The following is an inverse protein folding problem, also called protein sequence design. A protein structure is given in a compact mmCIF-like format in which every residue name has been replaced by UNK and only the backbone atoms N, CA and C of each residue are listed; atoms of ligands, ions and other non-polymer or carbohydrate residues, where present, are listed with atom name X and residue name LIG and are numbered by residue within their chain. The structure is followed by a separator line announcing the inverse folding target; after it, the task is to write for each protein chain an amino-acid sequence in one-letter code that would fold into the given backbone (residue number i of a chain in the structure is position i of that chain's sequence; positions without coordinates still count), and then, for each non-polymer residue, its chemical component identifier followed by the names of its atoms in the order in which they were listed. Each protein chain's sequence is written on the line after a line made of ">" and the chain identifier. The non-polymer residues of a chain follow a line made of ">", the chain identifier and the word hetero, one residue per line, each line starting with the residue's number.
data_IF_480503977612
#
_entry.id   IF_480503977612
#
_cell.length_a   1.000
_cell.length_b   1.000
_cell.length_c   1.000
_cell.angle_alpha   90.00
_cell.angle_beta   90.00
_cell.angle_gamma   90.00
#
_symmetry.space_group_name_H-M   'P 1'
#
loop_
_entity.id
_entity.type
_entity.pdbx_description
1 polymer ?
#
# COMPACT_ATOMS: atom_id res chain seq x y z
N UNK A 1 -18.08 -61.65 -38.05
CA UNK A 1 -17.41 -60.69 -38.35
C UNK A 1 -16.16 -60.42 -38.77
N UNK A 2 -15.89 -60.31 -39.91
CA UNK A 2 -15.04 -59.99 -41.24
C UNK A 2 -14.34 -58.75 -40.38
N UNK A 3 -13.31 -58.54 -39.47
CA UNK A 3 -12.69 -57.76 -39.32
C UNK A 3 -11.73 -57.32 -40.52
N UNK A 4 -12.34 -56.03 -41.05
CA UNK A 4 -11.37 -55.26 -42.41
C UNK A 4 -9.83 -55.32 -41.80
N UNK A 5 -9.03 -55.69 -42.10
CA UNK A 5 -7.34 -55.55 -41.52
C UNK A 5 -6.65 -54.14 -41.91
N UNK A 6 -7.28 -53.48 -42.69
CA UNK A 6 -6.90 -52.15 -42.89
C UNK A 6 -7.43 -50.96 -42.32
N UNK A 7 -9.43 -51.32 -42.14
CA UNK A 7 -9.79 -50.63 -40.87
C UNK A 7 -9.03 -50.32 -39.73
N UNK A 8 -8.60 -51.66 -39.28
CA UNK A 8 -8.37 -51.84 -38.23
C UNK A 8 -7.00 -51.07 -37.97
N UNK A 9 -6.32 -51.27 -38.81
CA UNK A 9 -5.04 -50.15 -39.31
C UNK A 9 -5.30 -48.61 -39.20
N UNK A 10 -5.90 -48.32 -39.65
CA UNK A 10 -6.10 -46.77 -40.23
C UNK A 10 -6.86 -46.39 -38.44
N UNK A 11 -7.60 -46.96 -38.17
CA UNK A 11 -8.15 -46.65 -36.86
C UNK A 11 -6.87 -46.44 -35.33
N UNK A 12 -6.36 -47.29 -35.43
CA UNK A 12 -4.99 -47.47 -34.66
C UNK A 12 -3.80 -46.39 -35.24
N UNK A 13 -3.61 -45.82 -36.46
CA UNK A 13 -3.03 -44.67 -36.88
C UNK A 13 -3.79 -43.26 -36.57
N UNK A 14 -5.06 -43.23 -36.75
CA UNK A 14 -5.94 -42.25 -36.43
C UNK A 14 -5.47 -42.27 -34.72
N UNK A 15 -5.59 -43.00 -33.74
CA UNK A 15 -5.62 -43.47 -32.39
C UNK A 15 -4.35 -42.65 -31.83
N UNK A 16 -3.24 -42.89 -32.53
CA UNK A 16 -1.39 -42.18 -32.48
C UNK A 16 -1.35 -41.02 -32.88
N UNK A 17 -2.13 -40.71 -34.08
CA UNK A 17 -1.51 -39.39 -34.16
C UNK A 17 -2.03 -38.15 -33.01
N UNK A 18 -2.71 -37.69 -32.40
CA UNK A 18 -2.53 -36.92 -31.06
C UNK A 18 -1.58 -36.94 -30.11
N UNK A 19 -0.92 -38.37 -30.00
CA UNK A 19 0.15 -38.39 -28.77
C UNK A 19 1.55 -37.28 -28.76
N UNK A 20 1.54 -37.09 -30.10
CA UNK A 20 3.02 -35.88 -30.24
C UNK A 20 2.62 -34.62 -30.12
N UNK A 21 1.10 -33.90 -29.85
CA UNK A 21 0.87 -32.64 -29.44
C UNK A 21 1.12 -32.28 -28.18
N UNK A 22 2.52 -31.54 -28.40
CA UNK A 22 3.18 -31.26 -26.64
C UNK A 22 2.71 -29.46 -26.94
N UNK A 23 2.16 -28.94 -25.85
CA UNK A 23 1.97 -27.75 -25.90
C UNK A 23 3.41 -27.38 -25.47
N UNK A 24 4.02 -26.03 -26.22
CA UNK A 24 5.11 -25.47 -25.93
C UNK A 24 5.12 -24.16 -24.95
N UNK A 25 5.17 -24.11 -23.72
CA UNK A 25 5.44 -22.66 -23.22
C UNK A 25 7.01 -22.06 -23.45
N UNK A 26 6.50 -20.54 -23.74
CA UNK A 26 7.84 -20.17 -23.83
C UNK A 26 7.69 -18.88 -22.80
N UNK A 27 9.28 -18.86 -22.49
CA UNK A 27 9.15 -17.42 -21.37
C UNK A 27 10.66 -16.24 -21.96
N UNK A 28 10.69 -15.79 -22.17
CA UNK A 28 11.37 -14.77 -22.85
C UNK A 28 11.80 -13.57 -21.57
N UNK A 29 13.12 -13.11 -21.30
CA UNK A 29 13.29 -12.01 -20.87
C UNK A 29 12.49 -10.68 -21.32
N UNK A 30 11.86 -10.00 -21.24
CA UNK A 30 11.52 -8.92 -21.17
C UNK A 30 13.19 -7.71 -21.30
N UNK A 31 13.58 -7.22 -22.19
CA UNK A 31 14.86 -6.03 -22.15
C UNK A 31 13.93 -4.84 -22.88
N UNK A 32 14.64 -3.72 -23.17
CA UNK A 32 14.60 -2.57 -23.87
C UNK A 32 14.27 -2.96 -25.29
N UNK A 33 13.18 -2.66 -26.43
CA UNK A 33 12.90 -3.11 -27.46
C UNK A 33 12.05 -4.24 -27.76
N UNK A 34 11.87 -5.08 -26.64
CA UNK A 34 10.83 -6.26 -26.40
C UNK A 34 9.71 -6.27 -27.57
N UNK A 35 9.16 -6.80 -28.38
CA UNK A 35 8.02 -6.63 -28.92
C UNK A 35 6.91 -7.52 -28.98
N UNK A 36 6.31 -7.81 -27.72
CA UNK A 36 5.36 -8.56 -27.04
C UNK A 36 4.63 -8.44 -28.09
N UNK A 37 4.21 -9.57 -29.09
CA UNK A 37 2.98 -9.66 -30.02
C UNK A 37 1.72 -9.29 -28.82
N UNK A 38 0.79 -8.60 -29.15
CA UNK A 38 -0.06 -7.60 -28.22
C UNK A 38 -0.83 -8.72 -27.49
N UNK A 39 -0.80 -9.94 -27.95
CA UNK A 39 -2.52 -10.88 -27.61
C UNK A 39 -1.77 -12.40 -26.99
N UNK A 40 -0.76 -12.80 -27.22
CA UNK A 40 -0.62 -14.45 -27.03
C UNK A 40 0.05 -14.37 -25.41
N UNK A 41 0.12 -13.38 -24.81
CA UNK A 41 1.08 -13.52 -22.98
C UNK A 41 0.68 -12.81 -22.06
N UNK A 42 1.27 -12.89 -20.94
CA UNK A 42 1.31 -11.97 -19.99
C UNK A 42 2.61 -11.41 -19.31
N UNK A 43 3.06 -10.62 -18.92
CA UNK A 43 4.27 -10.01 -18.00
C UNK A 43 4.62 -10.37 -16.81
N UNK A 44 5.11 -10.87 -16.09
CA UNK A 44 5.51 -10.83 -14.47
C UNK A 44 7.10 -10.75 -14.51
N UNK A 45 7.10 -10.11 -13.51
CA UNK A 45 8.35 -9.89 -12.10
C UNK A 45 8.98 -10.81 -11.31
N UNK A 46 10.14 -10.99 -11.24
CA UNK A 46 10.18 -12.05 -10.10
C UNK A 46 10.63 -11.23 -9.05
N UNK A 47 10.08 -11.87 -7.84
CA UNK A 47 10.78 -11.38 -6.52
C UNK A 47 11.90 -11.21 -5.86
N UNK A 48 11.97 -9.96 -5.51
CA UNK A 48 13.44 -9.65 -5.04
C UNK A 48 13.19 -9.19 -3.42
N UNK A 49 13.74 -9.50 -2.73
CA UNK A 49 14.19 -9.35 -0.94
C UNK A 49 14.55 -7.75 -0.71
N UNK A 50 13.98 -7.21 -0.19
CA UNK A 50 14.16 -6.03 0.63
C UNK A 50 14.39 -6.09 2.12
N UNK A 51 14.98 -5.56 2.65
CA UNK A 51 15.00 -5.03 4.03
C UNK A 51 14.78 -3.89 4.35
N UNK A 52 13.59 -3.72 4.90
CA UNK A 52 13.05 -3.02 5.62
C UNK A 52 13.38 -2.69 7.07
N UNK A 53 13.93 -1.83 7.21
CA UNK A 53 14.44 -1.03 8.65
C UNK A 53 14.28 -0.12 9.61
N UNK A 54 13.10 -0.41 10.50
CA UNK A 54 12.63 0.22 11.06
C UNK A 54 13.52 1.05 12.42
N UNK A 55 13.75 1.98 12.86
CA UNK A 55 14.33 2.65 13.81
C UNK A 55 13.58 2.95 14.67
N UNK A 56 13.35 2.78 15.70
CA UNK A 56 12.96 3.58 17.14
C UNK A 56 13.63 4.18 17.48
N UNK A 57 13.79 5.84 18.06
CA UNK A 57 14.60 6.37 18.41
C UNK A 57 13.68 7.03 19.44
N UNK A 58 13.95 7.58 20.61
CA UNK A 58 13.48 8.15 21.87
C UNK A 58 14.60 9.42 21.59
N UNK A 59 13.24 10.75 21.62
CA UNK A 59 14.04 12.10 21.70
C UNK A 59 13.43 12.06 23.03
N UNK A 60 14.61 12.53 24.21
CA UNK A 60 14.20 13.33 25.53
C UNK A 60 14.86 14.57 25.40
N UNK A 61 13.90 15.71 25.52
CA UNK A 61 14.34 17.27 25.86
C UNK A 61 14.24 17.77 27.31
N UNK A 62 15.03 17.84 27.96
CA UNK A 62 15.46 18.21 29.63
C UNK A 62 15.80 19.96 29.20
N UNK A 63 14.41 20.42 29.71
CA UNK A 63 14.68 22.29 30.03
C UNK A 63 14.80 22.53 31.35
N UNK A 64 15.88 23.14 31.42
CA UNK A 64 16.27 23.99 32.84
C UNK A 64 15.28 25.01 33.49
N UNK A 65 14.76 24.47 34.51
CA UNK A 65 13.32 25.17 35.14
C UNK A 65 14.08 26.80 35.75
N UNK A 66 13.48 27.76 35.77
CA UNK A 66 14.07 29.39 35.71
C UNK A 66 14.48 29.77 37.26
N UNK A 67 13.96 28.99 38.43
CA UNK A 67 14.66 28.59 39.48
C UNK A 67 14.94 27.84 39.81
N UNK A 68 16.16 26.40 39.11
CA UNK A 68 17.53 25.84 38.90
C UNK A 68 18.16 26.14 39.88
N UNK A 69 18.65 27.48 40.03
CA UNK A 69 19.80 27.88 40.98
C UNK A 69 19.49 28.27 42.22
N UNK A 70 18.18 27.97 42.46
CA UNK A 70 17.76 28.01 43.72
C UNK A 70 17.50 26.63 44.43
N UNK A 71 17.34 26.07 43.86
CA UNK A 71 16.75 24.25 43.89
C UNK A 71 17.48 23.50 45.07
N UNK A 72 18.69 24.18 45.05
CA UNK A 72 20.32 23.49 45.96
C UNK A 72 20.04 24.18 47.67
N UNK A 73 19.76 25.56 47.47
CA UNK A 73 20.02 25.91 48.66
C UNK A 73 18.57 26.17 49.36
N UNK A 74 17.62 26.17 48.44
CA UNK A 74 15.80 26.38 49.16
C UNK A 74 14.94 24.92 49.53
N UNK A 75 15.66 24.08 48.53
CA UNK A 75 14.96 22.45 48.35
C UNK A 75 15.74 21.71 49.03
N UNK A 76 17.12 21.48 48.77
CA UNK A 76 18.20 20.58 48.89
C UNK A 76 18.18 19.67 48.05
N UNK A 77 17.64 19.78 47.08
CA UNK A 77 17.68 18.94 45.93
C UNK A 77 18.81 19.17 45.00
N UNK A 78 19.64 17.79 44.65
CA UNK A 78 21.26 18.34 44.27
C UNK A 78 20.85 17.51 42.69
N UNK A 79 19.60 16.51 42.33
CA UNK A 79 19.12 15.73 41.25
C UNK A 79 18.00 16.72 40.49
N UNK A 80 18.66 17.76 40.16
CA UNK A 80 17.55 18.62 39.03
C UNK A 80 18.10 19.21 37.56
N UNK A 81 17.60 19.71 36.59
CA UNK A 81 18.19 19.85 35.46
C UNK A 81 18.92 21.52 35.42
N UNK A 82 20.11 21.38 35.66
CA UNK A 82 20.74 22.23 35.55
C UNK A 82 20.88 23.29 34.13
N UNK A 83 20.87 22.38 33.07
CA UNK A 83 20.83 22.75 32.12
C UNK A 83 20.04 22.02 30.33
N UNK A 84 19.49 23.32 29.78
CA UNK A 84 18.58 22.83 28.55
C UNK A 84 19.28 21.00 27.77
N UNK A 85 18.85 20.29 27.70
CA UNK A 85 19.84 19.25 26.83
C UNK A 85 18.99 18.52 26.17
N UNK A 86 19.30 17.59 25.14
CA UNK A 86 18.77 16.94 24.29
C UNK A 86 19.26 15.97 24.04
N UNK A 87 18.87 14.48 24.51
CA UNK A 87 19.49 13.59 24.26
C UNK A 87 18.87 12.96 23.35
N UNK A 88 19.07 12.48 22.37
CA UNK A 88 18.76 11.18 21.43
C UNK A 88 19.28 9.38 22.04
N UNK A 89 18.08 8.92 21.97
CA UNK A 89 18.62 7.63 22.37
C UNK A 89 17.60 5.91 21.37
N UNK A 90 18.60 5.50 20.97
CA UNK A 90 17.74 4.06 20.06
C UNK A 90 17.67 3.42 21.16
N UNK A 91 16.08 3.08 20.79
CA UNK A 91 14.91 2.29 21.42
C UNK A 91 15.54 0.62 21.01
N UNK A 92 15.60 0.86 19.30
CA UNK A 92 15.17 -0.21 19.00
C UNK A 92 15.63 -0.26 17.23
N UNK A 93 15.89 -1.12 16.64
CA UNK A 93 16.12 -1.81 15.24
C UNK A 93 14.92 -2.99 14.75
N UNK A 94 14.21 -3.08 14.13
CA UNK A 94 13.85 -4.13 13.49
C UNK A 94 13.84 -4.13 12.17
N UNK A 95 14.41 -5.58 11.91
CA UNK A 95 14.60 -5.61 10.72
C UNK A 95 13.75 -6.87 9.64
N UNK A 96 12.67 -6.37 9.08
CA UNK A 96 11.94 -7.05 7.95
C UNK A 96 11.81 -7.13 6.66
N UNK A 97 12.25 -8.71 6.28
CA UNK A 97 12.21 -8.56 5.17
C UNK A 97 11.03 -8.48 4.44
N UNK A 98 11.13 -8.07 2.63
CA UNK A 98 9.78 -7.68 2.56
C UNK A 98 10.07 -8.00 1.50
N UNK A 99 9.24 -8.40 0.26
CA UNK A 99 9.39 -8.63 -1.05
C UNK A 99 8.53 -7.98 -1.93
N UNK A 100 9.50 -7.49 -3.37
CA UNK A 100 9.45 -6.30 -4.15
C UNK A 100 9.51 -6.71 -5.77
N UNK A 101 8.91 -6.07 -6.59
CA UNK A 101 8.76 -6.65 -7.50
C UNK A 101 10.48 -6.52 -8.32
N UNK A 102 11.33 -6.73 -8.93
CA UNK A 102 12.68 -6.58 -9.25
C UNK A 102 12.05 -5.85 -10.44
N UNK A 103 12.61 -4.62 -10.66
CA UNK A 103 13.04 -3.91 -12.01
C UNK A 103 13.27 -4.13 -13.19
N UNK A 104 14.64 -5.09 -12.68
CA UNK A 104 15.58 -5.54 -13.48
C UNK A 104 15.14 -7.35 -13.91
N UNK A 105 14.05 -7.64 -13.93
CA UNK A 105 14.23 -8.97 -14.16
C UNK A 105 11.97 -9.45 -14.23
N UNK A 106 11.91 -8.78 -15.69
CA UNK A 106 10.50 -9.27 -16.38
C UNK A 106 10.43 -9.96 -17.61
N UNK A 107 9.36 -10.70 -17.17
CA UNK A 107 9.43 -12.07 -17.80
C UNK A 107 8.26 -12.26 -18.94
N UNK A 108 8.35 -12.36 -20.21
CA UNK A 108 7.23 -12.62 -20.64
C UNK A 108 6.91 -13.62 -20.91
N UNK A 109 6.16 -14.45 -20.53
CA UNK A 109 5.42 -15.86 -20.85
C UNK A 109 4.23 -15.92 -22.18
N UNK A 110 4.73 -16.87 -22.85
CA UNK A 110 3.77 -17.14 -23.90
C UNK A 110 3.00 -18.53 -24.86
N UNK A 111 2.89 -18.78 -25.34
CA UNK A 111 2.54 -20.06 -26.03
C UNK A 111 2.02 -20.20 -26.90
N UNK A 112 2.88 -21.54 -28.07
CA UNK A 112 2.95 -21.20 -29.11
C UNK A 112 1.60 -21.19 -30.31
N UNK A 113 -0.01 -21.77 -29.35
CA UNK A 113 -0.96 -21.36 -29.59
C UNK A 113 -1.63 -19.70 -29.10
N UNK A 114 -2.07 -19.34 -29.97
CA UNK A 114 -2.95 -18.03 -29.66
C UNK A 114 -3.96 -18.14 -28.49
N UNK A 115 -3.13 -18.41 -27.18
CA UNK A 115 -3.66 -18.34 -25.84
C UNK A 115 -4.02 -17.10 -25.36
N UNK A 116 -5.42 -16.54 -25.53
CA UNK A 116 -5.85 -15.13 -24.95
C UNK A 116 -5.15 -15.11 -23.49
N UNK A 117 -4.78 -13.34 -23.62
CA UNK A 117 -4.66 -13.05 -22.25
C UNK A 117 -5.75 -13.23 -20.95
N UNK A 118 -7.18 -13.51 -21.50
CA UNK A 118 -8.08 -14.21 -20.54
C UNK A 118 -7.82 -15.63 -19.72
N UNK A 119 -7.21 -16.13 -21.23
CA UNK A 119 -6.45 -17.50 -20.30
C UNK A 119 -5.60 -17.82 -19.35
N UNK A 120 -4.94 -16.97 -19.52
CA UNK A 120 -3.28 -16.80 -18.96
C UNK A 120 -4.10 -16.17 -17.08
N UNK A 121 -4.66 -15.36 -17.59
CA UNK A 121 -5.07 -14.68 -16.51
C UNK A 121 -6.00 -15.83 -15.35
N UNK A 122 -6.65 -17.04 -16.00
CA UNK A 122 -7.40 -18.52 -15.28
C UNK A 122 -6.26 -19.29 -14.80
N UNK A 123 -5.05 -19.19 -15.49
CA UNK A 123 -3.83 -19.99 -15.23
C UNK A 123 -2.85 -19.68 -14.07
N UNK A 124 -2.42 -18.06 -14.02
CA UNK A 124 -1.41 -16.99 -13.03
C UNK A 124 -2.37 -16.05 -12.95
N UNK A 125 -1.88 -16.25 -11.38
CA UNK A 125 -2.98 -14.85 -10.64
C UNK A 125 -1.49 -14.45 -10.42
N UNK A 126 -1.78 -12.96 -10.28
CA UNK A 126 -0.45 -12.20 -9.99
C UNK A 126 -1.03 -11.07 -8.79
N UNK A 127 -0.13 -10.07 -8.22
CA UNK A 127 -0.49 -8.82 -7.34
C UNK A 127 -0.27 -7.70 -7.94
N UNK A 128 -0.98 -7.27 -7.74
CA UNK A 128 -0.77 -5.84 -8.14
C UNK A 128 0.45 -4.79 -8.74
N UNK A 129 1.58 -5.46 -7.81
CA UNK A 129 3.29 -5.12 -8.76
C UNK A 129 3.36 -6.33 -9.70
N UNK A 130 2.68 -7.04 -10.23
CA UNK A 130 3.25 -7.77 -11.47
C UNK A 130 3.82 -9.09 -11.15
N UNK A 131 3.96 -9.45 -9.50
CA UNK A 131 4.93 -10.83 -9.30
C UNK A 131 3.12 -11.80 -9.53
N UNK A 132 4.17 -13.13 -9.53
CA UNK A 132 2.79 -14.44 -9.46
C UNK A 132 2.91 -15.06 -7.92
N UNK A 133 1.53 -14.94 -7.77
CA UNK A 133 0.81 -15.44 -6.23
C UNK A 133 0.52 -16.77 -6.46
N UNK A 134 -0.30 -17.48 -7.36
CA UNK A 134 -0.64 -18.80 -7.10
C UNK A 134 -1.07 -19.17 -8.87
N UNK A 135 -1.00 -20.29 -9.05
CA UNK A 135 -1.03 -21.05 -10.42
C UNK A 135 -2.40 -22.15 -10.57
N UNK A 136 -3.46 -21.74 -11.10
CA UNK A 136 -4.69 -22.10 -11.17
C UNK A 136 -5.77 -21.61 -11.03
N UNK A 137 -6.91 -22.51 -11.07
CA UNK A 137 -8.26 -21.67 -10.16
C UNK A 137 -7.99 -21.40 -9.19
N UNK A 138 -8.08 -19.93 -8.81
CA UNK A 138 -8.78 -19.00 -7.19
C UNK A 138 -8.91 -20.26 -5.91
N UNK A 139 -7.19 -20.59 -5.63
CA UNK A 139 -7.26 -20.67 -4.55
C UNK A 139 -7.21 -19.14 -3.55
N UNK A 140 -8.31 -19.28 -2.86
CA UNK A 140 -8.23 -17.67 -2.15
C UNK A 140 -6.72 -17.07 -1.77
N UNK A 141 -6.19 -16.58 -2.20
CA UNK A 141 -4.83 -16.05 -2.01
C UNK A 141 -4.62 -15.04 -0.70
N UNK A 142 -4.71 -15.61 0.65
CA UNK A 142 -4.58 -14.76 1.33
C UNK A 142 -3.80 -13.77 1.32
N UNK A 143 -4.03 -12.32 1.45
CA UNK A 143 -3.67 -11.47 0.89
C UNK A 143 -2.54 -11.15 2.55
N UNK A 144 -1.24 -11.20 2.20
CA UNK A 144 0.02 -11.42 2.66
C UNK A 144 0.23 -10.50 1.87
N UNK A 145 -0.09 -9.31 1.67
CA UNK A 145 -0.38 -8.05 1.52
C UNK A 145 -0.95 -6.96 2.78
N UNK A 146 -0.03 -7.33 3.84
CA UNK A 146 0.06 -6.33 4.93
C UNK A 146 0.43 -4.78 4.60
N UNK A 147 -0.44 -4.42 3.86
CA UNK A 147 -0.11 -3.24 3.06
C UNK A 147 -1.32 -2.71 2.48
N UNK A 148 -2.29 -2.74 3.22
CA UNK A 148 -3.33 -1.62 3.10
C UNK A 148 -3.80 -1.09 1.81
N UNK A 149 -4.65 -2.16 1.33
CA UNK A 149 -4.98 -1.71 -0.51
C UNK A 149 -6.61 -2.66 -0.09
N UNK A 150 -7.58 -1.67 1.33
CA UNK A 150 -8.55 -1.86 0.87
C UNK A 150 -9.23 -1.27 0.11
N UNK A 151 -10.11 -2.15 -0.63
CA UNK A 151 -10.98 -2.02 -2.02
C UNK A 151 -12.05 -0.54 -1.37
N UNK A 152 -11.57 0.34 -0.93
CA UNK A 152 -12.56 1.19 -0.13
C UNK A 152 -13.28 2.16 -1.30
N UNK A 153 -14.76 1.75 -1.24
CA UNK A 153 -15.95 2.70 -1.63
C UNK A 153 -15.18 3.76 -2.13
N UNK A 154 -15.77 5.05 -3.41
CA UNK A 154 -15.28 6.01 -3.13
C UNK A 154 -16.43 6.88 -2.24
N UNK A 155 -16.94 6.74 -1.59
CA UNK A 155 -17.48 7.32 -0.54
C UNK A 155 -16.87 7.25 0.65
N UNK A 156 -16.33 5.78 0.98
CA UNK A 156 -15.01 6.08 2.17
C UNK A 156 -13.79 7.11 1.68
N UNK A 157 -13.25 6.61 0.63
CA UNK A 157 -12.11 7.89 0.01
C UNK A 157 -12.44 8.99 0.68
N UNK A 158 -13.77 9.39 0.10
CA UNK A 158 -14.27 10.71 0.41
C UNK A 158 -14.47 11.45 1.90
N UNK A 159 -14.47 10.47 2.38
CA UNK A 159 -14.69 10.79 3.99
C UNK A 159 -13.29 10.83 4.36
N UNK A 160 -12.40 10.26 4.13
CA UNK A 160 -11.13 9.80 4.59
C UNK A 160 -10.32 11.53 4.45
N UNK A 161 -10.45 11.86 2.97
CA UNK A 161 -9.98 12.88 2.62
C UNK A 161 -10.64 14.68 2.88
N UNK A 162 -12.05 14.37 3.26
CA UNK A 162 -13.17 15.48 3.91
C UNK A 162 -12.46 16.08 4.98
N UNK A 163 -11.53 15.37 5.63
CA UNK A 163 -10.72 16.40 7.18
C UNK A 163 -9.51 17.14 7.06
N UNK A 164 -9.22 16.41 5.35
CA UNK A 164 -7.31 17.42 5.67
C UNK A 164 -7.76 18.05 4.37
N UNK A 165 -8.64 18.15 3.75
CA UNK A 165 -8.77 19.78 3.04
C UNK A 165 -9.35 20.74 3.59
N UNK A 166 -9.92 20.88 4.57
CA UNK A 166 -9.96 22.04 5.50
C UNK A 166 -8.93 22.59 5.34
N UNK A 167 -8.46 23.38 4.77
CA UNK A 167 -7.50 24.55 4.96
C UNK A 167 -7.28 24.84 6.43
N UNK A 168 -6.48 24.75 7.21
CA UNK A 168 -6.19 25.35 8.44
C UNK A 168 -6.72 26.79 9.25
N UNK A 169 -8.02 26.86 8.78
CA UNK A 169 -8.66 27.78 9.22
C UNK A 169 -9.95 27.45 10.89
N UNK A 170 -9.42 28.80 11.71
CA UNK A 170 -9.88 28.50 13.03
C UNK A 170 -11.57 29.30 12.78
N UNK A 171 -11.94 28.53 13.59
CA UNK A 171 -13.53 29.78 13.65
C UNK A 171 -13.18 30.30 14.82
N UNK A 172 -13.14 31.92 14.43
CA UNK A 172 -13.16 33.27 14.83
C UNK A 172 -14.34 33.90 15.06
N UNK A 173 -15.19 33.47 16.71
CA UNK A 173 -16.60 33.62 16.37
C UNK A 173 -15.83 35.16 17.08
N UNK A 174 -16.41 36.50 16.77
CA UNK A 174 -16.35 37.74 17.32
C UNK A 174 -18.15 37.69 18.18
N UNK A 175 -17.89 38.55 19.07
CA UNK A 175 -19.49 38.30 20.00
C UNK A 175 -19.69 40.23 20.01
N UNK A 176 -20.62 40.63 19.07
CA UNK A 176 -20.96 41.73 18.93
C UNK A 176 -22.03 42.23 20.47
N UNK A 177 -22.05 42.89 21.29
CA UNK A 177 -22.91 43.06 22.10
C UNK A 177 -23.47 45.02 22.04
N UNK A 178 -24.67 45.00 21.49
CA UNK A 178 -25.75 45.91 21.34
C UNK A 178 -26.54 46.01 22.46
N UNK A 179 -25.59 47.36 23.95
CA UNK A 179 -26.81 47.48 24.60
C UNK A 179 -27.57 49.02 24.24
N UNK A 180 -28.76 48.72 24.58
CA UNK A 180 -30.06 49.83 24.22
C UNK A 180 -30.56 50.53 25.49
N UNK A 181 -30.14 51.80 25.80
CA UNK A 181 -30.85 52.42 26.76
C UNK A 181 -32.09 53.38 26.50
N UNK A 182 -32.82 52.43 27.02
CA UNK A 182 -34.49 53.72 26.90
C UNK A 182 -34.94 53.34 28.47
N UNK A 183 -35.06 54.66 28.42
CA UNK A 183 -35.36 55.35 29.69
C UNK A 183 -35.00 54.55 30.98
N UNK A 184 -35.41 54.10 31.91
CA UNK A 184 -34.64 53.00 32.90
C UNK A 184 -34.46 51.68 32.84
N UNK A 185 -34.15 51.02 31.56
CA UNK A 185 -34.20 49.43 31.09
C UNK A 185 -32.99 49.57 30.07
N UNK A 186 -32.39 48.81 30.12
CA UNK A 186 -31.15 48.19 29.46
C UNK A 186 -31.22 46.91 29.08
N UNK A 187 -31.57 46.76 27.82
CA UNK A 187 -31.89 45.72 26.68
C UNK A 187 -30.38 45.37 26.38
N UNK A 188 -29.77 44.21 26.12
CA UNK A 188 -28.23 43.95 25.49
C UNK A 188 -28.89 42.95 24.64
N UNK A 189 -28.55 43.27 22.94
CA UNK A 189 -28.49 42.28 22.33
C UNK A 189 -27.15 41.67 22.06
N UNK A 190 -27.09 40.13 21.85
CA UNK A 190 -26.10 39.69 21.03
C UNK A 190 -26.20 39.19 19.85
N UNK A 191 -25.42 39.62 19.08
CA UNK A 191 -25.01 38.98 17.46
C UNK A 191 -23.85 38.44 17.85
N UNK A 192 -23.62 37.28 17.14
CA UNK A 192 -22.68 36.21 16.90
C UNK A 192 -22.19 36.76 15.10
N UNK A 193 -20.57 37.14 15.33
CA UNK A 193 -20.57 36.70 13.64
C UNK A 193 -18.80 35.94 13.67
N UNK A 194 -19.48 34.90 13.08
CA UNK A 194 -18.36 34.03 12.69
C UNK A 194 -17.72 34.10 11.35
N UNK A 195 -16.09 34.10 11.56
CA UNK A 195 -15.52 34.19 10.21
C UNK A 195 -14.26 33.08 10.36
N UNK A 196 -14.37 32.54 8.73
CA UNK A 196 -13.15 31.19 8.74
C UNK A 196 -11.76 31.92 8.65
N UNK A 197 -10.73 31.94 9.29
CA UNK A 197 -9.87 32.88 8.83
C UNK A 197 -8.51 31.56 9.03
#
# INVERSE_FOLDING_TARGET
>A
MRFNKKLLFTTLILLILPLFATAQIRVNKVEDGFNASSNDGIIYALPRTIIRVDVTVEHQQMFAGPLRNYAEKYLGITNYIDRDDVAYSMKGVELVPVSEADPDQYYFVSTAEKTSKAAWQTILQMNGHGMITSLGTAGKIAATADGLVTNMTEDEVRAMFSKYADLNLYPKVDTIVRTINIDTITIQDYTFKTTMT
#
